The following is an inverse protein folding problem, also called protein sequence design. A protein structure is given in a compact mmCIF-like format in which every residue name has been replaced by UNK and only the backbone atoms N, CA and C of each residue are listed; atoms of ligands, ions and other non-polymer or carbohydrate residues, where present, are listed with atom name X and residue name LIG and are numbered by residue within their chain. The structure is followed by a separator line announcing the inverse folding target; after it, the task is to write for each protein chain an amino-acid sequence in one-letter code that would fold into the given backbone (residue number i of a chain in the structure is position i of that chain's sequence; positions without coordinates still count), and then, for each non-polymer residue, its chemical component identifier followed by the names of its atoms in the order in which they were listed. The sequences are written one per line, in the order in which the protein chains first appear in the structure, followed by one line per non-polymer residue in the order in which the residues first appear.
data_IF_844666194525
#
_entry.id   IF_844666194525
#
_cell.length_a   1.000
_cell.length_b   1.000
_cell.length_c   1.000
_cell.angle_alpha   90.00
_cell.angle_beta   90.00
_cell.angle_gamma   90.00
#
_symmetry.space_group_name_H-M   'P 1'
#
loop_
_entity.id
_entity.type
_entity.pdbx_description
1 polymer ?
#
# COMPACT_ATOMS: atom_id res chain seq x y z
N UNK A 1 3.65 -4.42 -3.18
CA UNK A 1 3.22 -2.98 -3.42
C UNK A 1 2.61 -1.86 -3.58
N UNK A 2 2.49 -2.06 -5.33
CA UNK A 2 1.48 -1.27 -5.97
C UNK A 2 0.01 -1.41 -5.86
N UNK A 3 -0.40 -3.01 -5.93
CA UNK A 3 -1.60 -3.13 -5.37
C UNK A 3 -1.79 -2.49 -4.00
N UNK A 4 -1.32 -2.82 -2.87
CA UNK A 4 -1.51 -2.23 -1.41
C UNK A 4 -1.60 -0.28 -1.55
N UNK A 5 -0.49 -0.04 -2.42
CA UNK A 5 -0.82 1.40 -2.48
C UNK A 5 -2.03 2.29 -3.24
N UNK A 6 -2.48 1.42 -4.76
CA UNK A 6 -3.28 2.30 -5.14
C UNK A 6 -4.31 1.24 -4.54
N UNK A 7 -4.38 0.80 -4.17
CA UNK A 7 -5.86 0.08 -2.83
C UNK A 7 -6.05 1.05 -1.64
N UNK A 8 -5.71 1.44 -1.29
CA UNK A 8 -5.12 2.46 -0.01
C UNK A 8 -5.72 4.02 -0.91
N UNK A 9 -4.98 4.03 -1.81
CA UNK A 9 -4.97 5.45 -2.30
C UNK A 9 -6.92 5.31 -2.74
N UNK A 10 -7.30 4.67 -3.01
CA UNK A 10 -8.90 4.51 -3.98
C UNK A 10 -9.42 4.80 -3.07
N UNK A 11 -9.09 3.96 -1.44
CA UNK A 11 -10.13 3.92 -0.56
C UNK A 11 -9.95 5.28 -0.24
N UNK A 12 -8.70 6.31 0.40
CA UNK A 12 -8.76 7.49 0.72
C UNK A 12 -9.61 8.68 -0.35
N UNK A 13 -8.69 8.30 -1.55
CA UNK A 13 -9.76 9.23 -1.95
C UNK A 13 -11.30 9.76 -2.20
N UNK A 14 -11.71 8.08 -1.64
CA UNK A 14 -14.04 8.33 -1.89
C UNK A 14 -14.20 8.51 -0.52
N UNK A 15 -13.09 8.64 0.94
CA UNK A 15 -13.20 9.14 1.84
C UNK A 15 -13.14 10.94 1.95
N UNK A 16 -12.80 11.55 0.70
CA UNK A 16 -12.51 13.19 0.56
C UNK A 16 -11.11 13.60 0.83
N UNK A 17 -10.08 12.60 1.29
CA UNK A 17 -8.54 13.10 1.56
C UNK A 17 -8.22 13.29 0.31
N UNK A 18 -7.06 14.33 -0.01
CA UNK A 18 -6.19 14.50 -0.49
C UNK A 18 -4.86 13.60 -0.25
N UNK A 19 -4.83 12.93 -1.36
CA UNK A 19 -3.68 11.61 -1.68
C UNK A 19 -3.19 11.53 -2.63
N UNK A 20 -1.39 11.34 -2.35
CA UNK A 20 -0.75 11.00 -3.46
C UNK A 20 0.42 9.31 -3.08
N UNK A 21 0.77 9.11 -4.24
CA UNK A 21 0.91 7.72 -4.12
C UNK A 21 2.56 7.97 -5.15
N UNK A 22 3.63 7.88 -4.50
CA UNK A 22 5.01 7.67 -4.99
C UNK A 22 5.77 6.57 -4.55
N UNK A 23 6.22 5.86 -5.88
CA UNK A 23 7.24 5.39 -5.63
C UNK A 23 8.55 5.94 -6.14
N UNK A 24 9.59 4.45 -5.06
CA UNK A 24 11.13 5.38 -5.04
C UNK A 24 11.80 4.92 -6.54
N UNK A 25 11.56 4.26 -7.56
CA UNK A 25 11.53 3.71 -8.65
C UNK A 25 10.52 3.10 -9.72
N UNK A 26 10.88 3.39 -11.04
CA UNK A 26 10.22 3.00 -12.04
C UNK A 26 9.63 1.17 -11.74
N UNK A 27 8.29 0.66 -11.71
CA UNK A 27 7.74 -0.32 -11.70
C UNK A 27 7.35 -1.09 -13.25
N UNK A 28 7.16 -2.81 -12.98
CA UNK A 28 6.45 -3.28 -14.14
C UNK A 28 5.11 -3.07 -14.68
N UNK A 29 5.44 -2.80 -16.19
CA UNK A 29 4.39 -2.11 -16.71
C UNK A 29 3.11 -2.88 -16.69
N UNK A 30 3.27 -4.51 -16.94
CA UNK A 30 2.14 -5.32 -16.52
C UNK A 30 1.50 -4.90 -15.29
N UNK A 31 1.80 -3.86 -14.53
CA UNK A 31 0.90 -3.11 -13.36
C UNK A 31 0.33 -2.01 -13.87
N UNK A 32 0.51 -1.38 -14.97
CA UNK A 32 -0.20 -0.07 -15.11
C UNK A 32 -1.34 0.22 -15.60
N UNK A 33 -2.10 -1.13 -15.89
CA UNK A 33 -3.85 -0.96 -16.06
C UNK A 33 -4.27 -1.06 -14.62
N UNK A 34 -4.10 -0.91 -13.58
CA UNK A 34 -4.59 -1.08 -12.12
C UNK A 34 -5.10 0.79 -12.33
N UNK A 35 -6.43 0.77 -11.57
CA UNK A 35 -7.16 1.76 -11.51
C UNK A 35 -6.29 2.78 -10.83
N UNK A 36 -6.56 3.87 -11.41
CA UNK A 36 -5.39 5.44 -10.41
C UNK A 36 -4.01 5.35 -10.68
N UNK A 37 -3.27 4.10 -11.40
CA UNK A 37 -2.17 4.21 -12.06
C UNK A 37 -1.26 5.81 -12.55
N UNK A 38 -2.13 6.33 -13.24
CA UNK A 38 -2.15 7.34 -13.81
C UNK A 38 -1.29 8.46 -13.03
N UNK A 39 -1.89 8.30 -11.26
CA UNK A 39 -1.56 9.44 -10.64
C UNK A 39 -0.30 9.03 -9.68
N UNK A 40 0.23 8.07 -9.98
CA UNK A 40 1.70 7.43 -9.69
C UNK A 40 2.81 8.76 -9.83
N UNK A 41 3.37 8.93 -9.03
CA UNK A 41 4.71 9.88 -9.09
C UNK A 41 5.94 8.98 -8.74
N UNK A 42 6.72 9.00 -9.59
CA UNK A 42 7.70 7.84 -9.49
C UNK A 42 9.19 8.97 -8.86
N UNK A 43 9.58 8.81 -7.72
CA UNK A 43 10.57 9.54 -7.09
C UNK A 43 11.80 10.14 -8.18
N UNK A 44 12.41 9.16 -8.72
CA UNK A 44 13.46 9.27 -9.78
C UNK A 44 13.30 10.23 -10.84
N UNK A 45 12.11 10.07 -11.40
CA UNK A 45 11.74 11.27 -12.10
C UNK A 45 11.32 12.65 -12.00
N UNK A 46 10.35 12.88 -10.65
CA UNK A 46 9.85 13.83 -10.45
C UNK A 46 10.19 14.08 -8.83
N UNK A 47 11.76 14.25 -8.60
CA UNK A 47 12.59 14.21 -7.39
C UNK A 47 11.61 15.52 -6.26
N UNK A 48 11.50 17.02 -7.46
CA UNK A 48 11.04 18.07 -6.40
C UNK A 48 9.51 18.31 -5.93
N UNK A 49 9.01 17.81 -7.03
CA UNK A 49 7.25 17.32 -6.67
C UNK A 49 7.27 16.15 -5.50
N UNK A 50 7.95 15.30 -5.37
CA UNK A 50 8.00 14.06 -4.64
C UNK A 50 8.17 14.73 -3.05
N UNK A 51 9.27 15.97 -3.31
CA UNK A 51 9.49 16.11 -1.67
C UNK A 51 8.91 16.99 -1.31
N UNK A 52 7.92 17.68 -1.70
CA UNK A 52 6.87 18.98 -1.63
C UNK A 52 5.48 18.08 -1.22
N UNK A 53 5.52 17.13 -1.76
CA UNK A 53 4.09 15.93 -1.32
C UNK A 53 4.24 15.66 0.02
N UNK A 54 5.77 14.89 0.17
CA UNK A 54 6.42 14.35 1.43
C UNK A 54 6.26 15.55 2.81
N UNK A 55 6.82 17.00 2.25
CA UNK A 55 7.03 17.79 3.18
C UNK A 55 5.37 18.43 3.50
N UNK A 56 4.48 18.91 2.79
CA UNK A 56 3.17 19.12 2.75
C UNK A 56 2.32 18.07 3.46
N UNK A 57 2.93 16.78 3.44
CA UNK A 57 1.86 15.44 4.13
C UNK A 57 1.49 15.80 5.82
N UNK A 58 -0.03 15.23 6.14
CA UNK A 58 -0.14 15.24 7.54
C UNK A 58 -0.35 13.79 7.79
N UNK A 59 0.18 12.97 6.92
CA UNK A 59 0.11 11.84 7.27
C UNK A 59 0.45 11.03 6.16
N UNK A 60 1.73 9.90 6.45
CA UNK A 60 2.41 9.17 5.24
C UNK A 60 2.19 7.77 5.49
N UNK A 61 1.59 7.28 4.37
CA UNK A 61 1.76 5.31 4.65
C UNK A 61 2.56 4.95 4.24
N UNK A 62 3.28 4.11 4.92
CA UNK A 62 4.46 3.51 4.42
C UNK A 62 4.13 1.89 4.37
N UNK A 63 4.13 1.72 3.07
CA UNK A 63 3.30 0.67 2.55
C UNK A 63 4.63 -0.60 1.56
N UNK A 64 4.82 -2.11 2.59
CA UNK A 64 5.48 -3.18 1.87
C UNK A 64 6.80 -3.09 1.99
N UNK A 65 7.26 -2.23 2.89
CA UNK A 65 8.99 -2.14 2.91
C UNK A 65 9.11 -2.11 4.40
N UNK A 66 9.72 -2.53 5.29
CA UNK A 66 10.41 -2.72 6.49
C UNK A 66 11.52 -1.78 7.05
N UNK A 67 11.69 -0.81 6.00
CA UNK A 67 13.12 -0.24 6.56
C UNK A 67 13.40 0.83 5.43
N UNK A 68 13.46 2.10 5.54
CA UNK A 68 13.44 3.27 4.77
C UNK A 68 15.02 3.23 4.12
N UNK A 69 15.46 2.51 4.13
CA UNK A 69 16.62 2.46 3.25
C UNK A 69 16.13 1.80 1.96
N UNK A 70 15.01 0.63 2.12
CA UNK A 70 14.62 0.06 1.07
C UNK A 70 13.74 1.10 -0.12
N UNK A 71 13.39 2.04 0.60
CA UNK A 71 12.83 3.10 -0.72
C UNK A 71 14.11 4.03 -1.01
N UNK A 72 15.80 3.82 -1.06
CA UNK A 72 16.41 4.39 -1.16
C UNK A 72 15.88 5.76 -0.89
N UNK A 73 16.58 7.19 -1.47
CA UNK A 73 16.90 8.27 -1.48
C UNK A 73 15.70 9.44 -0.66
N UNK A 74 14.47 8.50 -1.37
CA UNK A 74 13.39 9.10 -0.84
C UNK A 74 13.18 8.79 0.68
N UNK A 75 13.66 7.86 1.37
CA UNK A 75 13.67 7.22 2.98
C UNK A 75 14.13 8.45 3.81
N UNK A 76 14.93 9.70 3.27
CA UNK A 76 15.92 10.58 3.84
C UNK A 76 14.66 11.50 3.57
N UNK A 77 13.84 11.80 3.15
CA UNK A 77 12.84 12.38 3.38
C UNK A 77 11.34 12.74 3.93
N UNK A 78 11.19 10.84 3.94
CA UNK A 78 10.19 10.44 4.70
C UNK A 78 10.51 10.63 6.05
N UNK A 79 11.91 10.23 6.47
CA UNK A 79 12.33 10.44 8.22
C UNK A 79 12.41 11.95 8.20
N UNK A 80 13.20 12.86 7.53
CA UNK A 80 12.74 13.96 7.94
C UNK A 80 11.17 14.61 8.11
N UNK A 81 10.79 14.49 7.73
CA UNK A 81 9.11 15.00 7.55
C UNK A 81 8.33 14.72 9.04
N UNK A 82 7.87 15.94 9.34
CA UNK A 82 7.47 16.26 10.46
C UNK A 82 5.53 15.62 10.57
N UNK A 83 5.22 14.74 9.32
CA UNK A 83 3.89 14.33 8.91
C UNK A 83 4.11 12.74 10.06
N UNK A 84 2.60 12.38 10.71
CA UNK A 84 2.53 11.21 11.40
C UNK A 84 3.08 9.72 10.19
N UNK A 85 3.90 8.82 10.58
CA UNK A 85 3.84 7.76 9.80
C UNK A 85 3.14 6.80 10.20
N UNK A 86 2.53 5.54 9.35
CA UNK A 86 2.19 4.52 9.34
C UNK A 86 2.50 3.56 9.09
N UNK A 87 3.09 2.71 9.25
CA UNK A 87 3.46 1.48 8.63
C UNK A 87 2.40 0.25 8.44
N UNK A 88 2.42 -0.08 7.10
CA UNK A 88 1.04 -1.43 6.96
C UNK A 88 2.29 -2.34 6.05
N UNK A 89 2.98 -3.63 6.71
CA UNK A 89 4.39 -4.13 6.13
C UNK A 89 3.72 -5.90 6.77
N UNK A 90 4.10 -6.98 6.03
CA UNK A 90 4.77 -8.02 6.20
C UNK A 90 5.97 -8.88 6.40
N UNK A 91 7.08 -7.71 5.83
CA UNK A 91 8.47 -8.44 5.81
C UNK A 91 8.77 -8.30 7.45
N UNK A 92 9.96 -9.42 7.44
CA UNK A 92 10.79 -9.69 8.39
C UNK A 92 11.40 -7.99 9.30
N UNK A 93 11.47 -8.11 10.63
CA UNK A 93 12.43 -6.88 11.25
C UNK A 93 12.46 -5.60 11.26
N UNK A 94 11.07 -5.10 11.27
CA UNK A 94 11.15 -3.81 11.27
C UNK A 94 11.71 -2.89 11.72
N UNK A 95 12.27 -1.34 10.90
CA UNK A 95 12.69 -0.37 11.52
C UNK A 95 12.65 0.08 12.75
N UNK A 96 11.58 0.15 12.65
CA UNK A 96 10.74 0.89 14.45
C UNK A 96 10.76 2.37 13.93
N UNK A 97 10.79 3.22 12.74
CA UNK A 97 10.67 4.57 12.46
C UNK A 97 9.05 5.36 12.41
N UNK A 98 7.44 4.47 12.75
CA UNK A 98 6.97 4.92 12.50
C UNK A 98 5.81 5.04 13.58
N UNK A 99 5.31 6.16 13.62
CA UNK A 99 4.47 6.21 14.50
C UNK A 99 3.30 5.17 15.04
N UNK A 100 2.91 4.20 13.90
CA UNK A 100 1.73 3.73 14.28
C UNK A 100 2.10 2.32 13.36
N UNK A 101 1.43 1.23 13.61
CA UNK A 101 1.58 0.04 12.80
C UNK A 101 0.99 -1.17 12.84
N UNK A 102 0.10 -1.54 11.57
CA UNK A 102 -0.48 -2.31 10.82
C UNK A 102 0.79 -3.63 10.35
N UNK A 103 1.45 -4.73 11.32
CA UNK A 103 2.44 -5.44 11.17
C UNK A 103 2.22 -6.54 11.86
N UNK A 104 2.45 -7.47 10.78
CA UNK A 104 2.82 -9.42 11.31
C UNK A 104 2.99 -9.71 9.61
N UNK A 105 4.15 -11.12 10.25
CA UNK A 105 4.37 -11.71 9.57
C UNK A 105 3.71 -13.15 8.85
N UNK A 106 2.88 -12.98 9.57
CA UNK A 106 1.69 -14.10 9.64
C UNK A 106 0.93 -13.49 7.79
N UNK A 107 0.53 -12.43 7.60
CA UNK A 107 0.29 -11.50 6.15
C UNK A 107 0.79 -12.55 5.17
N UNK A 108 -0.22 -12.64 4.06
CA UNK A 108 0.85 -13.04 2.03
C UNK A 108 1.10 -12.12 2.00
N UNK A 109 0.59 -10.68 1.86
CA UNK A 109 0.99 -9.60 1.24
C UNK A 109 0.18 -8.43 2.34
N UNK A 110 1.00 -6.84 2.18
CA UNK A 110 0.50 -5.70 2.75
C UNK A 110 -0.43 -5.55 1.88
N UNK A 111 -1.55 -6.28 0.89
CA UNK A 111 -2.59 -5.91 0.73
C UNK A 111 -3.63 -6.66 0.89
N UNK A 112 -3.29 -7.74 1.55
CA UNK A 112 -4.51 -8.56 2.49
C UNK A 112 -4.65 -7.74 3.92
N UNK A 113 -3.08 -7.04 4.41
CA UNK A 113 -3.46 -6.07 5.77
C UNK A 113 -4.00 -4.61 5.62
N UNK A 114 -4.11 -4.29 3.91
CA UNK A 114 -4.85 -2.94 3.51
C UNK A 114 -6.75 -3.02 3.35
N UNK A 115 -6.38 -4.56 3.08
CA UNK A 115 -7.90 -4.81 2.86
C UNK A 115 -8.67 -5.24 4.61
N UNK A 116 -7.59 -5.86 5.69
CA UNK A 116 -7.98 -5.59 7.28
C UNK A 116 -8.53 -4.89 7.61
N UNK A 117 -7.48 -3.28 7.14
CA UNK A 117 -7.31 -1.90 7.17
C UNK A 117 -8.41 -1.22 7.11
N UNK A 118 -9.08 -1.55 5.70
CA UNK A 118 -10.31 -1.17 5.29
C UNK A 118 -11.63 -1.45 5.76
N UNK A 119 -11.97 -3.01 6.14
CA UNK A 119 -12.92 -3.61 6.44
C UNK A 119 -12.88 -4.09 8.25
N UNK A 120 -12.18 -4.13 9.00
CA UNK A 120 -12.06 -5.03 10.04
C UNK A 120 -11.58 -3.41 11.09
N UNK A 121 -10.73 -2.32 10.80
CA UNK A 121 -10.26 -1.63 11.64
C UNK A 121 -11.19 -0.30 11.17
N UNK A 122 -11.50 -0.12 9.72
CA UNK A 122 -12.27 1.33 9.68
C UNK A 122 -13.28 0.91 9.78
N UNK A 123 -14.10 -0.38 9.55
CA UNK A 123 -15.14 -0.73 9.30
C UNK A 123 -16.57 -0.45 8.38
N UNK A 124 -15.42 -0.13 7.44
CA UNK A 124 -15.86 0.85 5.62
C UNK A 124 -15.41 -0.54 4.67
N UNK A 125 -16.45 -1.80 5.23
CA UNK A 125 -16.93 -2.65 3.42
C UNK A 125 -17.37 -2.02 2.62
N UNK A 126 -18.50 -1.29 2.61
CA UNK A 126 -18.88 -0.82 1.73
C UNK A 126 -18.51 -0.17 0.36
N UNK A 127 -16.77 0.73 1.10
CA UNK A 127 -15.75 1.16 0.45
C UNK A 127 -15.28 0.59 -0.22
N UNK A 128 -14.77 -0.85 -0.38
CA UNK A 128 -14.62 -2.31 -1.18
C UNK A 128 -15.18 -1.62 -2.87
N UNK A 129 -15.14 -1.00 -3.37
CA UNK A 129 -15.69 -0.38 -4.60
C UNK A 129 -14.64 -1.52 -5.40
N UNK A 130 -14.94 -2.06 -6.98
CA UNK A 130 -14.26 -2.54 -7.57
C UNK A 130 -12.68 -2.22 -8.38
N UNK A 131 -12.65 -1.35 -8.21
CA UNK A 131 -10.86 -0.41 -7.92
C UNK A 131 -10.78 -0.57 -7.10
N UNK A 132 -10.86 -0.73 -5.66
CA UNK A 132 -10.61 -0.64 -4.42
C UNK A 132 -9.75 -2.63 -4.77
N UNK A 133 -10.77 -3.42 -5.00
CA UNK A 133 -10.70 -4.65 -5.01
C UNK A 133 -9.80 -5.10 -6.23
N UNK A 134 -9.69 -4.27 -7.38
CA UNK A 134 -8.73 -5.24 -8.41
C UNK A 134 -7.25 -4.80 -8.01
N UNK A 135 -7.10 -3.46 -7.19
CA UNK A 135 -5.77 -3.37 -6.74
C UNK A 135 -5.19 -4.35 -5.66
N UNK A 136 -6.11 -4.33 -4.93
CA UNK A 136 -6.14 -5.42 -3.35
C UNK A 136 -5.62 -6.92 -3.82
N UNK A 137 -6.61 -7.64 -4.71
CA UNK A 137 -6.70 -8.31 -5.59
C UNK A 137 -5.46 -8.58 -6.33
N UNK A 138 -4.78 -7.53 -6.99
CA UNK A 138 -3.47 -8.12 -7.51
C UNK A 138 -2.29 -8.23 -6.90
N UNK A 139 -2.05 -6.69 -6.17
CA UNK A 139 -1.17 -7.20 -4.76
C UNK A 139 -1.32 -9.00 -4.05
N UNK A 140 -2.02 -9.25 -3.85
CA UNK A 140 -2.45 -10.93 -3.10
C UNK A 140 -2.01 -11.31 -3.84
N UNK A 141 -2.07 -11.65 -5.08
CA UNK A 141 -1.83 -12.52 -6.26
C UNK A 141 -0.38 -12.48 -6.54
N UNK A 142 0.12 -11.55 -6.66
CA UNK A 142 1.43 -11.25 -6.97
C UNK A 142 2.51 -11.91 -5.63
N UNK A 143 2.03 -11.34 -4.72
CA UNK A 143 2.68 -11.88 -3.45
C UNK A 143 2.75 -13.04 -3.18
N UNK A 144 1.52 -14.23 -3.46
CA UNK A 144 1.28 -15.65 -3.15
C UNK A 144 1.65 -16.16 -4.44
N UNK A 145 2.54 -15.85 -5.74
CA UNK A 145 2.72 -16.61 -6.70
C UNK A 145 1.79 -17.06 -7.27
N UNK A 146 0.16 -16.28 -7.93
CA UNK A 146 -0.73 -16.62 -8.35
C UNK A 146 -1.42 -18.11 -7.34
N UNK A 147 -1.33 -17.48 -5.78
CA UNK A 147 -2.36 -18.41 -4.60
C UNK A 147 -1.26 -19.58 -4.44
N UNK A 148 0.14 -19.94 -5.11
CA UNK A 148 0.81 -20.88 -4.69
C UNK A 148 1.72 -21.16 -3.41
N UNK A 149 1.65 -20.48 -2.86
CA UNK A 149 3.20 -20.00 -1.83
C UNK A 149 2.05 -20.33 -0.58
N UNK A 150 2.81 -21.13 0.76
CA UNK A 150 2.17 -21.65 1.81
C UNK A 150 1.95 -20.42 2.72
N UNK A 151 2.30 -19.21 2.04
CA UNK A 151 1.53 -18.14 2.77
C UNK A 151 -0.01 -17.75 2.41
N UNK A 152 -0.76 -18.13 1.66
CA UNK A 152 -1.89 -18.54 1.45
C UNK A 152 -2.46 -19.10 1.83
N UNK A 153 -3.32 -18.65 2.87
CA UNK A 153 -4.39 -19.46 4.15
C UNK A 153 -5.52 -19.56 3.78
N UNK A 154 -6.65 -20.19 4.45
CA UNK A 154 -8.06 -19.94 3.98
C UNK A 154 -8.45 -18.94 4.16
N UNK A 155 -8.16 -17.81 5.20
CA UNK A 155 -8.48 -16.81 5.52
C UNK A 155 -7.87 -15.93 4.28
N UNK A 156 -6.88 -16.03 3.39
CA UNK A 156 -6.50 -15.35 2.20
C UNK A 156 -7.19 -15.63 0.82
N UNK A 157 -7.76 -16.85 0.93
CA UNK A 157 -8.90 -17.28 0.06
C UNK A 157 -10.82 -16.17 0.46
N UNK A 158 -11.04 -16.54 1.40
CA UNK A 158 -12.27 -15.62 2.07
C UNK A 158 -11.93 -13.92 1.30
N UNK A 159 -11.14 -13.85 1.95
CA UNK A 159 -10.49 -12.21 1.33
C UNK A 159 -10.76 -12.30 -0.07
N UNK A 160 -10.11 -12.96 -0.91
CA UNK A 160 -9.88 -12.83 -2.00
C UNK A 160 -11.45 -13.20 -2.64
N UNK A 161 -12.32 -14.44 -2.16
CA UNK A 161 -13.99 -14.53 -2.28
C UNK A 161 -14.71 -13.16 -2.42
N UNK A 162 -14.08 -12.12 -1.24
CA UNK A 162 -14.74 -11.07 -0.90
C UNK A 162 -14.54 -10.01 -2.31
N UNK A 163 -13.36 -9.96 -2.44
CA UNK A 163 -12.74 -9.11 -3.61
C UNK A 163 -13.46 -9.48 -4.82
N UNK A 164 -13.56 -10.77 -5.14
CA UNK A 164 -14.26 -10.99 -6.51
C UNK A 164 -15.63 -10.71 -6.56
N UNK A 165 -16.25 -10.62 -5.08
CA UNK A 165 -17.69 -9.97 -5.49
C UNK A 165 -18.30 -8.48 -5.53
N UNK A 166 -17.07 -7.54 -5.45
CA UNK A 166 -17.25 -6.42 -5.77
C UNK A 166 -16.76 -6.13 -7.00
#
# INVERSE_FOLDING_TARGET
AMGSSLGLYTYLIQKGHKVQVITPTDYPSFLQWMPNNAEVIIFTEKQEESKQYVADADLIFCLDFNALVRINELGIYVRESKAKKVLIDHHLEPEGFEDYSLWTTSACATAQLVYEFIVNIMGDKHLLTKDVASCLYTGIMTDTGSFRFRSTTANVHHIVANLIEC
#
